data_IF_506397738455
#
_entry.id   IF_506397738455
#
_cell.length_a   1.000
_cell.length_b   1.000
_cell.length_c   1.000
_cell.angle_alpha   90.00
_cell.angle_beta   90.00
_cell.angle_gamma   90.00
#
_symmetry.space_group_name_H-M   'P 1'
#
loop_
_entity.id
_entity.type
_entity.pdbx_description
1 polymer ?
#
# COMPACT_ATOMS: atom_id res chain seq x y z
N UNK A 1 3.77 4.49 18.79
CA UNK A 1 4.62 4.41 19.65
C UNK A 1 5.98 4.94 17.87
N UNK A 2 6.60 6.45 18.11
CA UNK A 2 7.67 6.65 17.68
C UNK A 2 8.11 5.81 17.28
N UNK A 3 9.00 5.67 15.78
CA UNK A 3 10.24 5.03 15.18
C UNK A 3 11.71 5.89 15.91
N UNK A 4 11.89 6.82 16.51
CA UNK A 4 12.87 7.27 16.60
C UNK A 4 13.15 6.31 18.24
N UNK A 5 12.64 5.65 19.19
CA UNK A 5 12.92 5.22 20.29
C UNK A 5 14.20 3.89 19.73
N UNK A 6 13.80 3.47 18.30
CA UNK A 6 14.54 2.22 18.17
C UNK A 6 16.14 2.31 17.42
N UNK A 7 16.42 3.71 17.90
CA UNK A 7 17.32 4.40 17.77
C UNK A 7 18.65 3.64 19.03
N UNK A 8 18.23 3.73 19.50
CA UNK A 8 18.76 2.81 20.54
C UNK A 8 18.71 1.92 21.46
N UNK A 9 17.98 0.98 20.48
CA UNK A 9 17.87 -1.03 20.32
C UNK A 9 18.82 -1.25 20.67
N UNK A 10 19.41 -2.17 20.98
CA UNK A 10 20.78 -3.06 21.01
C UNK A 10 20.95 -4.32 19.91
N UNK A 11 19.81 -4.01 19.07
CA UNK A 11 19.52 -5.25 18.12
C UNK A 11 20.34 -4.77 17.15
N UNK A 12 21.29 -5.61 16.13
CA UNK A 12 22.22 -4.71 15.01
C UNK A 12 21.56 -4.39 13.79
N UNK A 13 20.53 -4.74 13.60
CA UNK A 13 19.39 -4.06 12.53
C UNK A 13 18.49 -3.19 12.90
N UNK A 14 18.36 -2.61 13.65
CA UNK A 14 18.13 -1.39 14.32
C UNK A 14 18.58 -0.20 15.25
N UNK A 15 19.78 -0.33 15.99
CA UNK A 15 20.79 0.55 16.45
C UNK A 15 21.40 1.33 15.44
N UNK A 16 21.08 2.74 15.95
CA UNK A 16 21.65 3.85 15.36
C UNK A 16 22.90 4.34 16.32
N UNK A 17 24.02 4.00 16.22
CA UNK A 17 25.21 4.29 16.80
C UNK A 17 25.65 5.38 16.94
N UNK A 18 25.68 6.21 15.56
CA UNK A 18 25.98 7.60 15.98
C UNK A 18 25.02 8.27 17.02
N UNK A 19 24.21 7.60 16.37
CA UNK A 19 22.75 9.02 17.27
C UNK A 19 22.78 8.45 18.89
N UNK A 20 23.35 7.22 19.29
CA UNK A 20 22.78 6.38 20.35
C UNK A 20 24.52 7.09 21.02
N UNK A 21 25.21 7.17 20.50
CA UNK A 21 26.56 7.35 21.22
C UNK A 21 26.42 9.31 21.57
N UNK A 22 25.85 9.56 20.11
CA UNK A 22 25.85 11.24 20.30
C UNK A 22 24.98 11.82 21.75
N UNK A 23 24.02 10.83 22.08
CA UNK A 23 22.54 11.51 22.91
C UNK A 23 22.18 10.22 23.52
N UNK A 24 21.53 10.46 24.57
CA UNK A 24 20.60 9.14 25.17
C UNK A 24 19.22 9.89 24.91
N UNK A 25 18.89 8.31 24.83
CA UNK A 25 17.39 8.47 24.77
C UNK A 25 16.81 9.60 25.82
N UNK A 26 17.17 9.51 26.78
CA UNK A 26 15.87 9.88 27.93
C UNK A 26 16.48 11.19 28.00
N UNK A 27 17.54 12.10 27.31
CA UNK A 27 18.23 13.31 27.27
C UNK A 27 17.15 13.85 25.96
N UNK A 28 17.16 13.37 25.04
CA UNK A 28 16.63 13.40 23.63
C UNK A 28 14.87 14.11 23.69
N UNK A 29 14.49 12.53 24.29
CA UNK A 29 12.96 12.76 24.75
C UNK A 29 12.80 13.89 25.96
N UNK A 30 13.13 14.44 26.74
CA UNK A 30 13.56 15.00 27.61
C UNK A 30 13.67 16.72 27.03
N UNK A 31 14.64 16.99 26.62
CA UNK A 31 14.50 17.90 25.28
C UNK A 31 13.52 18.27 24.27
N UNK A 32 12.61 17.10 23.84
CA UNK A 32 12.08 17.73 22.99
C UNK A 32 10.20 17.23 23.59
N UNK A 33 10.43 17.38 24.43
CA UNK A 33 8.71 17.51 25.12
C UNK A 33 8.76 19.05 25.81
N UNK A 34 10.38 19.49 26.22
CA UNK A 34 10.53 20.90 26.94
C UNK A 34 11.10 22.06 26.09
N UNK A 35 10.90 21.77 24.39
CA UNK A 35 11.79 22.67 23.27
C UNK A 35 10.50 23.51 23.21
N UNK A 36 10.68 24.96 23.63
CA UNK A 36 10.44 25.49 23.40
C UNK A 36 10.98 26.94 22.81
N UNK A 37 10.25 28.60 21.65
CA UNK A 37 10.96 28.87 20.45
C UNK A 37 10.20 30.15 21.17
N UNK A 38 9.28 30.34 22.22
CA UNK A 38 8.90 31.45 22.55
C UNK A 38 8.62 31.44 23.84
N UNK A 39 8.30 32.88 24.77
CA UNK A 39 7.82 33.23 25.91
C UNK A 39 6.23 32.34 26.01
N UNK A 40 5.59 31.72 26.88
CA UNK A 40 4.29 31.15 26.95
C UNK A 40 3.10 32.35 27.55
N UNK A 41 3.85 33.40 27.91
CA UNK A 41 3.23 34.69 29.02
C UNK A 41 2.96 35.51 27.77
N UNK A 42 3.44 35.94 26.47
CA UNK A 42 3.47 36.61 25.84
C UNK A 42 3.51 36.28 24.75
N UNK A 43 2.48 35.45 24.39
CA UNK A 43 1.55 34.73 23.15
C UNK A 43 0.34 35.68 22.37
N UNK A 44 0.73 36.33 20.96
CA UNK A 44 -0.42 36.98 20.37
C UNK A 44 -1.56 35.65 19.83
N UNK A 45 -2.72 35.81 20.23
CA UNK A 45 -3.67 34.97 20.13
C UNK A 45 -4.08 34.84 18.75
N UNK A 46 -3.76 36.06 17.84
CA UNK A 46 -4.05 36.14 16.30
C UNK A 46 -3.06 35.01 15.38
N UNK A 47 -1.78 34.80 16.12
CA UNK A 47 -1.32 33.64 15.46
C UNK A 47 -1.19 32.63 15.41
N UNK A 48 -1.55 31.89 15.01
CA UNK A 48 -1.70 29.84 15.17
C UNK A 48 -0.57 29.58 15.23
N UNK A 49 0.67 30.17 14.53
CA UNK A 49 1.68 29.43 14.64
C UNK A 49 2.37 30.22 15.55
N UNK A 50 2.45 31.05 16.58
CA UNK A 50 3.28 31.67 17.36
C UNK A 50 4.59 31.24 17.79
N UNK A 51 3.93 29.62 18.55
CA UNK A 51 4.87 28.90 19.03
C UNK A 51 6.42 28.64 18.60
N UNK A 52 5.84 28.64 17.17
CA UNK A 52 7.22 28.29 16.50
C UNK A 52 7.78 29.29 15.68
N UNK A 53 6.93 30.38 15.61
CA UNK A 53 7.23 31.94 14.47
C UNK A 53 8.67 32.42 14.33
N UNK A 54 9.01 32.37 15.37
CA UNK A 54 10.76 33.27 15.68
C UNK A 54 11.38 31.81 15.23
N UNK A 55 11.15 30.81 15.26
CA UNK A 55 12.20 29.66 14.39
C UNK A 55 12.17 30.38 12.85
N UNK A 56 10.79 30.13 12.55
CA UNK A 56 10.53 30.41 11.42
C UNK A 56 11.10 31.38 10.93
N UNK A 57 10.91 32.43 11.30
CA UNK A 57 11.56 34.18 10.83
C UNK A 57 13.12 34.12 10.66
N UNK A 58 13.61 33.36 11.87
CA UNK A 58 14.76 32.95 12.11
C UNK A 58 15.63 32.36 10.93
N UNK A 59 14.94 31.49 10.33
CA UNK A 59 15.37 30.50 9.98
C UNK A 59 15.14 31.25 8.09
N UNK A 60 13.99 32.05 8.01
CA UNK A 60 13.62 32.46 6.52
C UNK A 60 14.77 34.04 6.38
N UNK A 61 14.70 34.56 7.44
CA UNK A 61 16.08 35.40 7.73
C UNK A 61 17.66 35.06 6.46
N UNK A 62 17.68 34.34 7.43
CA UNK A 62 18.98 33.31 7.25
C UNK A 62 18.67 33.22 6.03
N UNK A 63 17.74 31.96 5.21
CA UNK A 63 17.69 31.56 4.14
C UNK A 63 18.11 33.03 3.33
N UNK A 64 17.36 33.83 3.47
CA UNK A 64 17.02 35.06 2.06
C UNK A 64 18.66 35.63 2.45
N UNK A 65 18.86 36.03 3.48
CA UNK A 65 20.38 36.01 3.31
C UNK A 65 21.67 35.57 2.17
N UNK A 66 21.81 34.63 2.75
CA UNK A 66 22.23 33.27 2.16
C UNK A 66 22.09 32.81 0.89
N UNK A 67 20.81 32.58 0.28
CA UNK A 67 20.17 32.01 -0.88
C UNK A 67 20.87 32.54 -1.90
N UNK A 68 21.58 32.15 -3.21
CA UNK A 68 22.22 32.27 -4.14
C UNK A 68 20.93 32.80 -5.05
N UNK A 69 21.07 34.02 -5.74
CA UNK A 69 20.55 34.51 -6.49
C UNK A 69 20.44 33.63 -8.02
N UNK A 70 19.31 33.20 -8.44
CA UNK A 70 18.99 32.74 -9.48
C UNK A 70 18.71 33.26 -10.52
N UNK A 71 18.20 33.29 -11.94
CA UNK A 71 16.98 33.45 -12.49
C UNK A 71 15.93 33.20 -12.81
N UNK A 72 15.85 31.96 -12.25
CA UNK A 72 14.43 30.98 -12.23
C UNK A 72 14.24 30.51 -10.66
N UNK A 73 12.89 30.57 -10.36
CA UNK A 73 12.75 29.94 -8.75
C UNK A 73 11.38 29.12 -9.08
N UNK A 74 11.03 27.99 -8.75
CA UNK A 74 10.46 27.13 -9.00
C UNK A 74 9.87 27.27 -7.74
N UNK A 75 8.47 27.66 -7.52
CA UNK A 75 7.30 27.76 -6.18
C UNK A 75 6.65 26.23 -6.16
N UNK A 76 7.24 25.68 -5.05
CA UNK A 76 6.69 24.04 -4.74
C UNK A 76 5.64 23.70 -3.77
N UNK A 77 4.64 23.96 -3.20
CA UNK A 77 3.86 23.79 -2.12
C UNK A 77 4.31 22.30 -1.74
N UNK A 78 5.32 21.90 -1.20
CA UNK A 78 5.10 21.08 0.09
C UNK A 78 4.88 21.02 1.19
N UNK A 79 3.56 19.94 1.25
CA UNK A 79 2.98 19.50 2.68
C UNK A 79 4.02 18.98 3.65
N UNK A 80 4.53 19.40 4.98
CA UNK A 80 5.41 18.95 5.50
C UNK A 80 4.56 18.05 6.73
N UNK A 81 3.36 18.58 6.55
CA UNK A 81 2.46 17.27 7.57
C UNK A 81 1.11 17.06 7.49
N UNK A 82 0.97 16.10 7.20
CA UNK A 82 -0.55 15.42 7.38
C UNK A 82 -1.25 15.01 8.39
N UNK A 83 -2.16 15.77 8.79
CA UNK A 83 -2.74 15.02 9.44
C UNK A 83 -3.66 13.38 9.78
N UNK A 84 -3.55 12.44 10.18
CA UNK A 84 -4.44 11.11 10.13
C UNK A 84 -5.98 11.39 10.25
N UNK A 85 -6.11 12.68 9.97
CA UNK A 85 -7.85 12.86 10.10
C UNK A 85 -8.46 13.31 8.34
N UNK A 86 -7.96 12.74 7.45
CA UNK A 86 -8.95 12.91 6.33
C UNK A 86 -9.85 13.00 6.47
N UNK A 87 -10.70 13.77 5.45
CA UNK A 87 -12.27 13.50 5.63
C UNK A 87 -12.51 12.10 4.82
N UNK A 88 -11.66 11.65 4.09
CA UNK A 88 -11.76 10.29 3.72
C UNK A 88 -11.91 9.02 4.63
N UNK A 89 -11.25 9.23 5.44
CA UNK A 89 -11.13 8.59 7.30
C UNK A 89 -12.63 8.22 7.86
N UNK A 90 -13.08 9.57 7.34
CA UNK A 90 -14.27 10.17 8.52
C UNK A 90 -15.27 9.56 7.46
N UNK A 91 -15.90 9.69 5.68
CA UNK A 91 -16.88 9.49 5.32
C UNK A 91 -16.70 8.20 4.78
N UNK A 92 -15.77 7.19 5.36
CA UNK A 92 -15.78 5.90 4.83
C UNK A 92 -15.49 6.04 3.07
N UNK A 93 -15.56 4.56 2.72
CA UNK A 93 -15.19 4.49 1.31
C UNK A 93 -16.60 4.28 0.55
N UNK A 94 -16.83 5.22 0.23
CA UNK A 94 -18.47 5.39 -0.61
C UNK A 94 -18.94 3.99 -1.85
N UNK A 95 -18.07 3.39 -2.02
CA UNK A 95 -18.59 2.29 -3.06
C UNK A 95 -18.85 1.32 -2.38
N UNK A 96 -20.05 0.74 -2.65
CA UNK A 96 -19.97 -0.25 -2.59
C UNK A 96 -19.14 -1.26 -2.27
N UNK A 97 -19.15 -2.64 -1.78
CA UNK A 97 -18.06 -3.79 -1.70
C UNK A 97 -18.55 -4.66 -2.61
N UNK A 98 -17.51 -4.94 -4.06
CA UNK A 98 -17.60 -5.72 -4.98
C UNK A 98 -17.34 -7.34 -4.27
N UNK A 99 -17.98 -8.31 -4.98
CA UNK A 99 -17.97 -9.15 -4.81
C UNK A 99 -16.68 -10.19 -5.21
N UNK A 100 -16.71 -11.16 -4.60
CA UNK A 100 -14.85 -11.85 -4.68
C UNK A 100 -15.42 -12.53 -5.96
N UNK A 101 -16.25 -12.87 -6.95
CA UNK A 101 -16.33 -13.49 -7.83
C UNK A 101 -16.00 -12.19 -8.82
N UNK A 102 -16.37 -10.90 -8.91
CA UNK A 102 -16.47 -9.62 -9.90
C UNK A 102 -15.04 -9.26 -10.07
N UNK A 103 -13.98 -9.37 -8.44
CA UNK A 103 -12.71 -8.78 -8.57
C UNK A 103 -12.19 -9.36 -9.79
N UNK A 104 -10.64 -8.93 -9.73
CA UNK A 104 -9.72 -9.68 -10.47
C UNK A 104 -8.42 -10.14 -9.94
N UNK A 105 -7.86 -10.54 -10.90
CA UNK A 105 -6.19 -11.64 -10.02
C UNK A 105 -6.19 -12.43 -10.38
N UNK A 106 -5.69 -13.46 -9.26
CA UNK A 106 -5.30 -14.92 -9.34
C UNK A 106 -6.32 -15.84 -8.85
N UNK A 107 -6.92 -16.61 -9.31
CA UNK A 107 -8.42 -17.43 -8.85
C UNK A 107 -7.61 -18.95 -9.20
N UNK A 108 -8.28 -19.72 -8.84
CA UNK A 108 -8.25 -21.50 -8.64
C UNK A 108 -10.13 -21.78 -8.91
N UNK A 109 -9.85 -22.75 -9.89
CA UNK A 109 -10.82 -23.79 -10.19
C UNK A 109 -9.94 -25.22 -9.74
N UNK A 110 -11.03 -25.63 -8.38
CA UNK A 110 -10.75 -26.91 -8.00
C UNK A 110 -12.02 -27.97 -9.00
N UNK A 111 -11.32 -29.20 -9.22
CA UNK A 111 -12.42 -30.30 -10.03
C UNK A 111 -13.30 -30.68 -8.87
N UNK A 112 -14.19 -31.40 -8.86
CA UNK A 112 -15.03 -32.24 -8.47
C UNK A 112 -14.37 -33.57 -8.35
N UNK A 113 -14.35 -34.02 -9.48
CA UNK A 113 -14.13 -35.27 -9.65
C UNK A 113 -13.00 -36.19 -9.40
N UNK A 114 -11.82 -35.14 -8.79
CA UNK A 114 -10.72 -35.51 -8.85
C UNK A 114 -10.06 -34.07 -8.10
N UNK A 115 -8.43 -34.99 -7.53
CA UNK A 115 -8.00 -33.38 -6.31
C UNK A 115 -6.99 -32.55 -7.29
N UNK A 116 -7.27 -32.44 -8.55
CA UNK A 116 -6.60 -31.38 -9.73
C UNK A 116 -7.29 -30.12 -9.38
N UNK A 117 -6.10 -28.98 -9.42
CA UNK A 117 -7.10 -27.58 -9.51
C UNK A 117 -6.22 -26.93 -10.32
N UNK A 118 -6.89 -25.94 -11.05
CA UNK A 118 -6.11 -25.11 -12.07
C UNK A 118 -6.10 -23.69 -11.16
N UNK A 119 -5.04 -23.34 -11.50
CA UNK A 119 -4.65 -22.07 -10.76
C UNK A 119 -4.58 -20.93 -12.62
N UNK A 120 -5.00 -19.95 -12.27
CA UNK A 120 -5.22 -19.04 -13.30
C UNK A 120 -5.01 -17.42 -12.89
N UNK A 121 -4.25 -16.63 -13.70
CA UNK A 121 -4.90 -14.93 -13.68
C UNK A 121 -5.72 -14.33 -14.74
N UNK A 122 -6.68 -13.30 -13.84
CA UNK A 122 -7.17 -12.41 -15.07
C UNK A 122 -7.18 -11.03 -14.68
N UNK A 123 -7.50 -10.17 -15.94
CA UNK A 123 -7.88 -8.88 -15.74
C UNK A 123 -8.52 -8.28 -15.59
N UNK A 124 -9.59 -9.29 -16.19
CA UNK A 124 -11.38 -8.57 -16.10
C UNK A 124 -11.77 -9.53 -14.96
N UNK A 125 -13.12 -9.47 -14.72
CA UNK A 125 -13.73 -10.60 -13.35
C UNK A 125 -13.69 -12.04 -13.51
N UNK A 126 -13.14 -12.57 -12.29
CA UNK A 126 -13.19 -13.85 -12.50
C UNK A 126 -14.22 -14.82 -12.83
N UNK A 127 -15.14 -14.05 -12.95
CA UNK A 127 -16.50 -14.60 -13.34
C UNK A 127 -16.69 -14.48 -14.56
N UNK A 128 -16.19 -13.59 -15.38
CA UNK A 128 -16.00 -13.54 -16.52
C UNK A 128 -15.27 -14.17 -17.60
N UNK A 129 -14.03 -14.52 -17.04
CA UNK A 129 -13.19 -15.62 -17.13
C UNK A 129 -13.34 -16.95 -17.82
N UNK A 130 -14.24 -17.31 -16.17
CA UNK A 130 -15.16 -18.76 -15.76
C UNK A 130 -16.37 -18.72 -16.97
N UNK A 131 -16.69 -17.76 -17.29
CA UNK A 131 -17.55 -18.35 -18.55
C UNK A 131 -17.10 -18.19 -19.60
N UNK A 132 -15.69 -17.64 -19.64
CA UNK A 132 -15.55 -17.89 -21.30
C UNK A 132 -14.72 -19.66 -21.45
N UNK A 133 -14.62 -19.89 -20.42
CA UNK A 133 -14.00 -21.42 -20.26
C UNK A 133 -15.19 -22.52 -20.51
N UNK A 134 -16.51 -22.10 -19.64
CA UNK A 134 -17.57 -22.89 -20.20
C UNK A 134 -17.80 -23.12 -21.13
N UNK A 135 -17.99 -21.39 -22.18
CA UNK A 135 -18.15 -21.57 -23.85
C UNK A 135 -17.34 -22.14 -24.35
N UNK A 136 -15.61 -22.01 -24.13
CA UNK A 136 -15.03 -23.05 -24.48
C UNK A 136 -15.71 -24.50 -24.78
N UNK A 137 -15.80 -25.21 -23.41
CA UNK A 137 -16.73 -26.32 -23.40
C UNK A 137 -17.15 -26.46 -23.77
N UNK A 138 -18.22 -26.06 -24.21
CA UNK A 138 -19.76 -25.85 -24.38
C UNK A 138 -19.60 -25.87 -26.05
N UNK A 139 -18.93 -25.39 -26.57
CA UNK A 139 -18.72 -25.43 -27.70
C UNK A 139 -17.20 -26.31 -28.57
N UNK A 140 -16.82 -26.90 -27.71
CA UNK A 140 -16.03 -28.06 -27.75
C UNK A 140 -14.56 -27.02 -28.42
N UNK A 141 -14.38 -26.20 -28.22
CA UNK A 141 -12.83 -25.41 -28.30
C UNK A 141 -11.67 -25.34 -27.02
N UNK A 142 -11.22 -26.73 -27.15
CA UNK A 142 -10.98 -27.15 -26.24
C UNK A 142 -9.05 -26.49 -26.34
N UNK A 143 -8.88 -25.85 -27.64
CA UNK A 143 -7.59 -25.35 -28.04
C UNK A 143 -7.25 -24.16 -27.38
N UNK A 144 -8.26 -23.44 -26.67
CA UNK A 144 -8.63 -22.12 -26.30
C UNK A 144 -8.34 -21.90 -24.80
N UNK A 145 -8.31 -22.53 -23.98
CA UNK A 145 -8.40 -22.96 -22.45
C UNK A 145 -8.10 -24.02 -22.24
N UNK A 146 -6.64 -24.29 -20.87
CA UNK A 146 -6.45 -25.53 -20.33
C UNK A 146 -7.79 -26.09 -19.70
N UNK A 147 -8.02 -25.41 -19.27
CA UNK A 147 -9.29 -26.10 -18.52
C UNK A 147 -10.35 -26.18 -19.29
N UNK A 148 -10.71 -26.07 -20.46
CA UNK A 148 -11.66 -26.99 -21.43
C UNK A 148 -11.14 -27.54 -21.85
N UNK A 149 -9.61 -28.09 -22.23
CA UNK A 149 -9.21 -29.63 -22.60
C UNK A 149 -9.06 -30.51 -21.70
N UNK A 150 -8.68 -29.82 -20.31
CA UNK A 150 -8.47 -30.88 -19.01
C UNK A 150 -9.96 -31.73 -18.94
N UNK A 151 -10.98 -30.87 -18.82
CA UNK A 151 -12.64 -31.08 -18.59
C UNK A 151 -12.82 -32.38 -19.73
N UNK A 152 -12.96 -31.85 -20.99
CA UNK A 152 -13.15 -32.51 -22.08
C UNK A 152 -12.67 -34.00 -21.84
N UNK A 153 -10.81 -34.27 -21.78
CA UNK A 153 -10.14 -35.28 -21.96
C UNK A 153 -10.75 -36.08 -21.07
N UNK A 154 -10.62 -35.48 -19.75
CA UNK A 154 -11.36 -36.65 -18.74
C UNK A 154 -12.92 -36.72 -18.24
N UNK A 155 -13.49 -36.31 -19.30
CA UNK A 155 -14.44 -36.23 -18.69
C UNK A 155 -15.24 -35.66 -17.69
N UNK A 156 -14.57 -34.67 -16.77
CA UNK A 156 -14.74 -33.89 -15.36
C UNK A 156 -15.60 -32.73 -15.90
N UNK A 157 -16.53 -32.66 -14.75
CA UNK A 157 -17.45 -31.23 -14.34
C UNK A 157 -16.80 -30.50 -13.62
N UNK A 158 -16.51 -29.09 -14.24
CA UNK A 158 -16.36 -28.10 -13.47
C UNK A 158 -17.75 -27.30 -12.94
N UNK A 159 -17.57 -26.85 -11.81
CA UNK A 159 -19.15 -26.08 -11.47
C UNK A 159 -18.12 -24.65 -10.60
N UNK A 160 -18.80 -23.83 -10.67
CA UNK A 160 -19.35 -22.38 -10.50
C UNK A 160 -18.58 -22.50 -8.58
N UNK A 161 -19.28 -23.19 -8.06
CA UNK A 161 -18.93 -23.52 -6.42
C UNK A 161 -17.38 -23.39 -6.29
N UNK A 162 -17.08 -24.25 -7.34
CA UNK A 162 -15.28 -24.62 -7.25
C UNK A 162 -14.41 -23.44 -7.60
N UNK A 163 -14.79 -22.16 -7.82
CA UNK A 163 -14.11 -20.99 -8.35
C UNK A 163 -13.58 -20.33 -6.90
N UNK A 164 -12.73 -20.04 -6.52
CA UNK A 164 -12.25 -19.05 -5.61
C UNK A 164 -11.15 -18.15 -6.02
N UNK A 165 -10.94 -17.18 -5.61
CA UNK A 165 -10.14 -15.73 -5.50
C UNK A 165 -9.03 -15.91 -4.28
N UNK A 166 -8.15 -16.02 -5.07
CA UNK A 166 -7.07 -16.45 -4.27
C UNK A 166 -6.04 -15.00 -4.05
N UNK A 167 -6.38 -14.04 -5.03
CA UNK A 167 -5.55 -12.54 -4.61
C UNK A 167 -5.87 -11.67 -5.58
N UNK A 168 -6.61 -10.72 -4.86
CA UNK A 168 -7.11 -9.45 -5.66
C UNK A 168 -6.09 -8.78 -6.30
N UNK A 169 -5.72 -8.66 -7.71
CA UNK A 169 -4.37 -7.86 -7.98
C UNK A 169 -5.32 -7.03 -9.52
N UNK A 170 -4.83 -5.70 -8.91
CA UNK A 170 -5.14 -4.70 -10.17
C UNK A 170 -4.34 -4.09 -11.02
N UNK A 171 -2.93 -4.35 -10.70
CA UNK A 171 -1.99 -3.79 -11.26
C UNK A 171 -1.38 -5.61 -11.89
N UNK A 172 -1.66 -5.01 -13.38
CA UNK A 172 -1.27 -5.95 -14.72
C UNK A 172 0.50 -6.05 -14.62
N UNK A 173 1.03 -5.50 -13.57
CA UNK A 173 2.55 -5.97 -14.25
C UNK A 173 3.12 -6.73 -13.24
N UNK A 174 2.31 -6.94 -11.68
CA UNK A 174 2.28 -7.83 -10.73
C UNK A 174 1.57 -9.18 -10.54
N UNK A 175 0.17 -9.43 -12.08
CA UNK A 175 0.49 -10.77 -11.96
C UNK A 175 0.50 -11.96 -12.28
N UNK A 176 1.73 -11.53 -13.06
CA UNK A 176 2.01 -12.95 -13.83
C UNK A 176 2.96 -13.61 -12.74
N UNK A 177 3.87 -12.56 -12.07
CA UNK A 177 4.59 -12.73 -10.72
C UNK A 177 4.27 -13.42 -9.82
N UNK A 178 2.70 -12.80 -9.26
CA UNK A 178 2.04 -13.45 -8.45
C UNK A 178 1.37 -14.56 -8.60
N UNK A 179 0.97 -14.87 -9.71
CA UNK A 179 0.65 -16.15 -10.09
C UNK A 179 1.75 -17.39 -10.24
N UNK A 180 2.49 -16.71 -10.51
CA UNK A 180 3.94 -17.77 -10.43
C UNK A 180 4.29 -18.47 -9.44
N UNK A 181 4.18 -17.08 -8.63
CA UNK A 181 4.72 -17.82 -6.60
C UNK A 181 3.15 -18.42 -6.01
N UNK A 182 2.09 -18.54 -6.36
CA UNK A 182 0.94 -19.03 -6.52
C UNK A 182 1.26 -20.30 -6.81
N UNK A 183 1.78 -21.02 -8.24
CA UNK A 183 1.36 -21.81 -8.76
C UNK A 183 2.54 -22.71 -7.87
N UNK A 184 3.62 -22.43 -7.51
CA UNK A 184 4.91 -22.55 -6.44
C UNK A 184 3.90 -23.24 -5.19
N UNK A 185 3.38 -22.21 -5.03
CA UNK A 185 3.42 -22.78 -3.23
C UNK A 185 2.06 -23.53 -2.70
N UNK A 186 1.40 -24.02 -4.20
CA UNK A 186 0.10 -24.83 -3.68
C UNK A 186 0.47 -26.15 -4.75
#
# INVERSE_FOLDING_TARGET
MSRRRMFWEQRKDKQNILVADALSRDRIEFIMQNLHCCDNDQLDPSDKFIKVRPLFDKLNKTFQEYAPYWEQHNINNNLVYNSKNELQMLLGNPKDKIDNNEKSGIYEISCKNCDQKYIGHTKRSILTRFKEHMAHLKYGRTEKSYVAQYAFDNNHRIVINNLKLIRNVTNIRQLDAFESVTVLTN
#
